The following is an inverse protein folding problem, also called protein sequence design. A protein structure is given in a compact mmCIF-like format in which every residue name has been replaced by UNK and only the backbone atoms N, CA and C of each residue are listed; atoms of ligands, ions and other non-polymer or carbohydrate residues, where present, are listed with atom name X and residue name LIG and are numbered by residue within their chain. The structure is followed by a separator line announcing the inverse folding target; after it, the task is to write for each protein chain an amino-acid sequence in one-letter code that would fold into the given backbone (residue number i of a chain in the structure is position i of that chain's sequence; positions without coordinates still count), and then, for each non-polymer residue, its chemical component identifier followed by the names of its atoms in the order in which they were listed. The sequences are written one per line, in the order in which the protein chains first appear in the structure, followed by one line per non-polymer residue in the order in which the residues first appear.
data_IF_681649100207
#
_entry.id   IF_681649100207
#
_cell.length_a   1.000
_cell.length_b   1.000
_cell.length_c   1.000
_cell.angle_alpha   90.00
_cell.angle_beta   90.00
_cell.angle_gamma   90.00
#
_symmetry.space_group_name_H-M   'P 1'
#
loop_
_entity.id
_entity.type
_entity.pdbx_description
1 polymer ?
#
# COMPACT_ATOMS: atom_id res chain seq x y z
N UNK A 1 13.73 -11.09 1.41
CA UNK A 1 14.74 -10.60 2.44
C UNK A 1 14.31 -9.87 3.68
N UNK A 2 13.98 -8.13 2.95
CA UNK A 2 12.99 -7.48 4.08
C UNK A 2 12.01 -8.13 4.62
N UNK A 3 10.90 -8.68 4.51
CA UNK A 3 10.67 -9.68 5.04
C UNK A 3 10.25 -10.21 5.66
N UNK A 4 11.59 -11.04 5.72
CA UNK A 4 11.87 -12.19 6.09
C UNK A 4 12.40 -12.13 7.38
N UNK A 5 13.36 -11.11 7.38
CA UNK A 5 14.18 -10.69 8.37
C UNK A 5 13.72 -9.64 9.13
N UNK A 6 12.37 -9.03 9.12
CA UNK A 6 11.24 -8.85 10.28
C UNK A 6 10.47 -9.34 10.55
N UNK A 7 9.91 -10.49 9.90
CA UNK A 7 9.07 -11.63 10.85
C UNK A 7 8.96 -12.20 11.70
N UNK A 8 10.68 -12.58 12.31
CA UNK A 8 11.00 -12.96 13.57
C UNK A 8 10.47 -11.84 14.66
N UNK A 9 10.40 -10.54 14.38
CA UNK A 9 10.33 -9.86 15.41
C UNK A 9 8.71 -9.30 15.26
N UNK A 10 8.15 -9.89 14.83
CA UNK A 10 6.31 -9.71 14.38
C UNK A 10 6.00 -8.20 13.72
N UNK A 11 7.66 -8.17 12.99
CA UNK A 11 7.28 -6.27 11.90
C UNK A 11 6.92 -7.06 10.75
N UNK A 12 5.58 -5.97 10.74
CA UNK A 12 4.92 -5.81 8.99
C UNK A 12 5.84 -4.63 8.48
N UNK A 13 6.03 -5.26 6.98
CA UNK A 13 6.58 -3.98 6.13
C UNK A 13 5.41 -3.32 5.25
N UNK A 14 5.47 -2.38 4.44
CA UNK A 14 4.71 -1.45 4.37
C UNK A 14 4.98 -1.08 2.64
N UNK A 15 4.09 -1.17 2.22
CA UNK A 15 4.50 -0.42 0.27
C UNK A 15 3.17 1.00 0.59
N UNK A 16 4.01 2.10 -0.09
CA UNK A 16 2.84 3.10 0.13
C UNK A 16 3.09 3.25 -1.14
N UNK A 17 1.49 3.87 -2.16
CA UNK A 17 1.90 4.50 -3.41
C UNK A 17 1.52 5.79 -3.26
N UNK A 18 2.33 6.85 -3.93
CA UNK A 18 2.35 8.70 -3.97
C UNK A 18 1.79 8.78 -5.29
N UNK A 19 0.80 9.69 -5.21
CA UNK A 19 0.49 10.57 -5.95
C UNK A 19 1.50 11.57 -6.86
N UNK A 20 1.83 11.25 -7.89
CA UNK A 20 2.93 11.74 -9.51
C UNK A 20 2.78 13.40 -8.86
N UNK A 21 1.84 13.93 -8.55
CA UNK A 21 1.92 15.74 -8.34
C UNK A 21 2.42 16.02 -7.50
N UNK A 22 2.59 15.24 -6.10
CA UNK A 22 2.87 15.39 -4.48
C UNK A 22 4.52 14.81 -5.04
N UNK A 23 4.92 13.69 -5.45
CA UNK A 23 6.16 13.04 -5.63
C UNK A 23 6.33 12.46 -7.36
N UNK A 24 6.44 13.60 -8.20
CA UNK A 24 6.92 12.78 -9.72
C UNK A 24 7.95 11.65 -9.76
N UNK A 25 8.35 10.91 -10.70
CA UNK A 25 9.44 9.66 -10.68
C UNK A 25 8.92 8.98 -9.35
N UNK A 26 7.81 8.92 -8.52
CA UNK A 26 7.78 7.69 -7.43
C UNK A 26 7.69 6.53 -8.13
N UNK A 27 8.34 5.58 -6.86
CA UNK A 27 7.91 4.45 -7.35
C UNK A 27 6.53 3.56 -8.36
N UNK A 28 5.57 4.22 -7.02
CA UNK A 28 4.35 3.25 -7.05
C UNK A 28 3.72 4.45 -7.26
N UNK A 29 2.80 4.73 -8.05
CA UNK A 29 1.49 5.62 -8.11
C UNK A 29 0.42 5.48 -7.69
N UNK A 30 -0.27 4.32 -7.84
CA UNK A 30 -1.74 3.52 -7.77
C UNK A 30 -1.43 2.21 -6.75
N UNK A 31 -2.61 2.66 -6.45
CA UNK A 31 -3.05 1.57 -5.07
C UNK A 31 -2.78 0.16 -5.63
N UNK A 32 -3.48 -0.01 -6.64
CA UNK A 32 -3.66 -1.61 -7.62
C UNK A 32 -2.13 -1.94 -8.01
N UNK A 33 -1.00 -0.95 -8.16
CA UNK A 33 0.65 -1.55 -8.61
C UNK A 33 0.46 -1.50 -7.10
N UNK A 34 0.71 -1.22 -5.73
CA UNK A 34 0.97 -1.56 -4.56
C UNK A 34 0.62 -2.84 -4.23
N UNK A 35 -0.81 -2.86 -4.45
CA UNK A 35 -1.63 -4.31 -4.34
C UNK A 35 -0.66 -5.56 -5.22
N UNK A 36 -0.58 -4.97 -6.71
CA UNK A 36 -0.23 -6.03 -7.14
C UNK A 36 1.33 -6.61 -6.52
N UNK A 37 2.06 -5.48 -6.30
CA UNK A 37 3.41 -6.29 -6.06
C UNK A 37 3.72 -6.47 -4.47
N UNK A 38 3.08 -6.27 -3.55
CA UNK A 38 2.82 -6.71 -2.24
C UNK A 38 2.26 -8.37 -2.59
N UNK A 39 1.59 -8.70 -3.52
CA UNK A 39 0.96 -10.18 -3.73
C UNK A 39 1.69 -10.66 -4.59
N UNK A 40 2.51 -10.63 -5.54
CA UNK A 40 4.07 -10.90 -5.98
C UNK A 40 5.14 -10.61 -5.27
N UNK A 41 5.17 -9.84 -4.53
CA UNK A 41 6.09 -10.41 -2.93
C UNK A 41 5.92 -11.80 -2.27
N UNK A 42 4.74 -12.57 -2.03
CA UNK A 42 4.13 -13.38 -1.58
C UNK A 42 4.51 -13.77 -0.07
N UNK A 43 4.80 -12.78 0.69
CA UNK A 43 5.08 -12.67 2.22
C UNK A 43 3.62 -12.21 2.96
N UNK A 44 3.34 -12.89 4.41
CA UNK A 44 2.43 -12.56 4.79
C UNK A 44 2.57 -11.79 5.89
N UNK A 45 3.85 -10.93 5.74
CA UNK A 45 4.05 -9.74 6.87
C UNK A 45 4.58 -8.78 5.73
N UNK A 46 3.37 -8.89 4.65
CA UNK A 46 3.98 -7.42 3.44
C UNK A 46 1.94 -6.95 3.58
N UNK A 47 1.91 -5.58 3.44
CA UNK A 47 0.72 -5.09 3.26
C UNK A 47 1.06 -3.79 2.44
N UNK A 48 0.17 -3.01 1.86
CA UNK A 48 0.25 -1.69 1.49
C UNK A 48 -0.02 -0.54 3.11
N UNK A 49 0.27 0.45 2.77
CA UNK A 49 -0.18 1.29 3.29
C UNK A 49 -1.05 2.28 2.44
N UNK A 50 -2.73 2.19 2.88
CA UNK A 50 -3.34 2.88 2.39
C UNK A 50 -3.74 4.75 2.79
N UNK A 51 -2.53 5.45 2.32
CA UNK A 51 -2.90 7.21 2.48
C UNK A 51 -4.22 7.52 1.40
N UNK A 52 -5.34 8.08 2.25
CA UNK A 52 -6.76 7.86 1.22
C UNK A 52 -6.60 9.43 0.60
N UNK A 53 -5.64 10.66 0.99
CA UNK A 53 -5.22 11.74 -0.08
C UNK A 53 -4.82 11.15 -0.76
N UNK A 54 -3.66 10.16 -1.00
CA UNK A 54 -2.89 9.89 -2.26
C UNK A 54 -3.75 8.90 -3.19
N UNK A 55 -4.51 8.14 -2.73
CA UNK A 55 -5.58 7.35 -3.02
C UNK A 55 -6.82 7.88 -3.72
N UNK A 56 -7.32 8.90 -3.39
CA UNK A 56 -8.16 9.67 -4.09
C UNK A 56 -8.25 10.47 -4.80
N UNK A 57 -6.64 11.11 -5.07
CA UNK A 57 -5.81 11.91 -6.04
C UNK A 57 -5.83 10.73 -7.39
N UNK A 58 -5.51 9.73 -7.02
CA UNK A 58 -5.04 9.13 -8.63
C UNK A 58 -5.91 7.66 -9.06
N UNK A 59 -6.90 7.01 -7.58
CA UNK A 59 -7.59 6.30 -8.55
C UNK A 59 -8.97 6.56 -7.96
N UNK A 60 -8.77 7.49 -7.23
CA UNK A 60 -10.69 7.09 -6.82
C UNK A 60 -11.36 6.42 -6.10
N UNK A 61 -12.77 6.44 -5.76
CA UNK A 61 -13.60 5.31 -5.38
C UNK A 61 -13.38 4.60 -4.43
N UNK A 62 -12.66 5.35 -3.41
CA UNK A 62 -12.46 5.10 -1.94
C UNK A 62 -13.18 4.40 -1.18
N UNK A 63 -14.33 3.92 -1.43
CA UNK A 63 -15.77 3.34 -0.78
C UNK A 63 -15.04 1.41 -1.30
N UNK A 64 -14.66 1.20 -2.54
CA UNK A 64 -14.06 0.14 -3.27
C UNK A 64 -12.63 -0.19 -2.46
N UNK A 65 -11.90 1.01 -2.50
CA UNK A 65 -10.64 0.37 -2.36
C UNK A 65 -10.56 0.03 -0.56
N UNK A 66 -11.20 0.61 0.09
CA UNK A 66 -11.59 0.31 1.70
C UNK A 66 -11.96 -0.62 1.76
N UNK A 67 -13.17 -1.31 1.07
CA UNK A 67 -14.10 -2.25 1.34
C UNK A 67 -13.75 -3.45 0.79
N UNK A 68 -13.36 -3.51 -0.26
CA UNK A 68 -13.09 -4.57 -0.97
C UNK A 68 -11.53 -5.25 -0.87
N UNK A 69 -10.48 -4.45 -0.54
CA UNK A 69 -9.30 -4.59 0.04
C UNK A 69 -9.16 -4.16 1.06
N UNK A 70 -10.29 -4.51 2.19
CA UNK A 70 -9.78 -4.79 3.53
C UNK A 70 -8.92 -5.99 3.75
N UNK A 71 -7.76 -6.28 4.90
CA UNK A 71 -6.74 -7.20 5.30
C UNK A 71 -5.77 -7.21 4.17
N UNK A 72 -5.61 -6.02 3.33
CA UNK A 72 -4.57 -6.08 2.71
C UNK A 72 -3.29 -4.89 2.78
N UNK A 73 -4.64 -3.96 3.70
CA UNK A 73 -3.98 -2.66 3.87
C UNK A 73 -3.75 -2.92 5.57
N UNK A 74 -2.60 -2.03 6.12
CA UNK A 74 -1.74 -2.68 7.45
C UNK A 74 -2.23 -1.14 8.74
N UNK A 75 -2.24 0.07 7.76
CA UNK A 75 -2.18 1.67 8.53
C UNK A 75 -2.58 2.18 7.21
N UNK A 76 -3.50 2.99 7.52
CA UNK A 76 -4.36 4.34 6.78
C UNK A 76 -3.65 5.54 7.43
N UNK A 77 -3.89 6.24 7.09
CA UNK A 77 -3.32 8.18 6.82
C UNK A 77 -4.75 8.70 5.67
N UNK A 78 -4.90 9.80 6.53
CA UNK A 78 -5.77 10.61 6.31
C UNK A 78 -5.37 12.10 6.46
N UNK A 79 -6.50 13.16 5.73
CA UNK A 79 -5.78 14.60 5.42
C UNK A 79 -6.48 15.40 6.62
#
# INVERSE_FOLDING_TARGET
YAADRFAPHGKRILVEALSPGVKPHYLFSSQYQALAIVEEVARDNVFIQLDTFHAQKVDGNLTHLIRDYAGKYAHVQIA
#
